data_IF_783845937554
#
_entry.id   IF_783845937554
#
_cell.length_a   1.000
_cell.length_b   1.000
_cell.length_c   1.000
_cell.angle_alpha   90.00
_cell.angle_beta   90.00
_cell.angle_gamma   90.00
#
_symmetry.space_group_name_H-M   'P 1'
#
loop_
_entity.id
_entity.type
_entity.pdbx_description
1 polymer ?
#
# COMPACT_ATOMS: atom_id res chain seq x y z
N UNK A 1 -108.00 54.39 -8.33
CA UNK A 1 -109.22 53.47 -8.67
C UNK A 1 -110.41 53.86 -9.38
N UNK A 2 -110.58 53.35 -10.41
CA UNK A 2 -111.97 53.45 -10.74
C UNK A 2 -112.01 52.38 -12.04
N UNK A 3 -112.31 50.77 -11.98
CA UNK A 3 -112.45 50.20 -13.09
C UNK A 3 -114.15 50.72 -13.94
N UNK A 4 -113.58 51.66 -14.61
CA UNK A 4 -114.42 52.34 -15.65
C UNK A 4 -114.90 50.72 -16.51
N UNK A 5 -116.19 50.18 -16.35
CA UNK A 5 -116.40 49.44 -17.45
C UNK A 5 -116.42 49.43 -18.46
N UNK A 6 -115.96 48.44 -19.13
CA UNK A 6 -115.94 48.25 -20.70
C UNK A 6 -117.35 48.36 -21.46
N UNK A 7 -118.11 48.69 -20.75
CA UNK A 7 -119.58 48.57 -21.55
C UNK A 7 -119.72 50.42 -20.98
N UNK A 8 -119.35 50.98 -19.81
CA UNK A 8 -119.72 52.53 -19.46
C UNK A 8 -119.12 53.68 -21.00
N UNK A 9 -117.73 53.01 -20.97
CA UNK A 9 -117.14 53.44 -22.32
C UNK A 9 -117.89 53.38 -23.16
N UNK A 10 -117.67 52.38 -23.48
CA UNK A 10 -118.70 52.14 -25.16
C UNK A 10 -120.05 52.80 -25.24
N UNK A 11 -120.61 52.74 -23.84
CA UNK A 11 -122.12 53.11 -24.33
C UNK A 11 -121.88 55.02 -24.76
N UNK A 12 -120.68 56.03 -23.90
CA UNK A 12 -120.78 57.29 -24.15
C UNK A 12 -120.03 57.31 -25.77
N UNK A 13 -119.17 56.04 -26.54
CA UNK A 13 -118.75 55.88 -27.72
C UNK A 13 -119.53 56.05 -28.40
N UNK A 14 -120.49 55.00 -28.28
CA UNK A 14 -122.41 54.74 -29.18
C UNK A 14 -122.76 55.93 -29.12
N UNK A 15 -123.04 56.68 -27.93
CA UNK A 15 -123.95 57.86 -27.93
C UNK A 15 -123.48 58.87 -28.39
N UNK A 16 -121.91 59.01 -28.54
CA UNK A 16 -121.70 60.15 -29.14
C UNK A 16 -121.35 59.88 -30.80
N UNK A 17 -120.83 58.48 -31.02
CA UNK A 17 -121.23 58.63 -32.71
C UNK A 17 -122.55 58.72 -33.37
N UNK A 18 -123.45 57.86 -32.41
CA UNK A 18 -125.26 58.44 -32.99
C UNK A 18 -125.25 59.94 -33.18
N UNK A 19 -125.19 60.48 -32.09
CA UNK A 19 -125.19 61.84 -32.22
C UNK A 19 -124.13 62.66 -33.97
N UNK A 20 -122.97 61.96 -33.43
CA UNK A 20 -122.56 62.98 -34.64
C UNK A 20 -122.67 62.05 -36.16
N UNK A 21 -123.73 60.91 -36.36
CA UNK A 21 -124.32 60.95 -37.63
C UNK A 21 -125.55 61.36 -38.07
N UNK A 22 -125.85 62.37 -36.53
CA UNK A 22 -126.99 63.20 -36.93
C UNK A 22 -128.26 63.10 -36.08
N UNK A 23 -128.49 62.52 -35.28
CA UNK A 23 -129.35 61.61 -34.10
C UNK A 23 -129.68 63.29 -33.29
N UNK A 24 -130.14 63.17 -32.19
CA UNK A 24 -130.33 64.40 -31.35
C UNK A 24 -130.14 63.58 -29.97
N UNK A 25 -129.68 64.04 -29.02
CA UNK A 25 -129.55 63.56 -27.84
C UNK A 25 -130.71 62.98 -27.34
N UNK A 26 -131.89 63.40 -27.34
CA UNK A 26 -132.76 63.36 -26.56
C UNK A 26 -133.66 61.94 -27.04
N UNK A 27 -133.47 61.54 -28.84
CA UNK A 27 -133.95 60.33 -29.51
C UNK A 27 -132.78 59.12 -28.74
N UNK A 28 -131.82 59.38 -28.40
CA UNK A 28 -131.34 58.21 -27.83
C UNK A 28 -131.98 57.34 -26.93
N UNK A 29 -132.54 56.24 -26.99
CA UNK A 29 -133.09 55.19 -25.99
C UNK A 29 -132.18 54.03 -25.76
N UNK A 30 -132.01 53.71 -24.28
CA UNK A 30 -131.56 52.42 -24.00
C UNK A 30 -131.22 51.59 -24.95
N UNK A 31 -132.16 50.97 -25.72
CA UNK A 31 -132.70 49.77 -26.34
C UNK A 31 -131.58 49.83 -27.69
N UNK A 32 -131.62 51.22 -28.16
CA UNK A 32 -130.84 51.71 -29.30
C UNK A 32 -129.18 52.08 -28.94
N UNK A 33 -129.02 51.83 -27.77
CA UNK A 33 -127.43 52.11 -27.58
C UNK A 33 -127.29 50.40 -27.27
N UNK A 34 -128.00 49.35 -26.62
CA UNK A 34 -128.20 48.00 -26.62
C UNK A 34 -127.83 47.34 -27.38
N UNK A 35 -128.72 47.85 -28.96
CA UNK A 35 -128.26 47.09 -29.96
C UNK A 35 -127.11 47.10 -30.47
N UNK A 36 -126.24 48.45 -30.44
CA UNK A 36 -124.98 48.27 -30.74
C UNK A 36 -123.56 47.73 -30.12
N UNK A 37 -124.03 47.98 -28.86
CA UNK A 37 -123.03 47.45 -28.00
C UNK A 37 -123.20 46.08 -27.51
N UNK A 38 -124.51 45.76 -27.40
CA UNK A 38 -125.07 44.01 -27.08
C UNK A 38 -124.43 43.25 -25.74
N UNK A 39 -124.08 44.25 -25.34
CA UNK A 39 -123.15 43.82 -23.52
C UNK A 39 -123.64 45.01 -22.69
N UNK A 40 -123.76 44.41 -21.32
CA UNK A 40 -123.99 45.13 -20.41
C UNK A 40 -125.40 45.15 -19.56
N UNK A 41 -125.92 45.40 -18.54
CA UNK A 41 -126.89 45.48 -17.86
C UNK A 41 -127.46 46.73 -18.42
N UNK A 42 -129.05 46.89 -18.70
CA UNK A 42 -129.72 48.21 -19.85
C UNK A 42 -130.50 49.21 -18.71
N UNK A 43 -129.96 48.77 -17.26
CA UNK A 43 -130.04 49.96 -15.73
C UNK A 43 -128.64 51.01 -16.34
N UNK A 44 -127.15 49.70 -16.41
CA UNK A 44 -126.11 50.36 -16.52
C UNK A 44 -125.65 52.03 -17.63
N UNK A 45 -126.49 51.17 -18.95
CA UNK A 45 -126.65 51.61 -19.91
C UNK A 45 -127.88 53.08 -19.85
N UNK A 46 -128.95 52.98 -19.10
CA UNK A 46 -130.01 54.38 -18.64
C UNK A 46 -128.76 54.75 -18.26
N UNK A 47 -128.05 54.36 -16.92
CA UNK A 47 -127.82 55.05 -16.25
C UNK A 47 -126.27 56.24 -16.61
N UNK A 48 -125.84 55.35 -17.43
CA UNK A 48 -124.29 56.42 -18.09
C UNK A 48 -125.43 57.23 -19.09
N UNK A 49 -126.21 56.42 -19.94
CA UNK A 49 -126.73 57.22 -21.15
C UNK A 49 -127.44 58.36 -20.26
N UNK A 50 -128.00 58.72 -19.39
CA UNK A 50 -128.55 59.86 -18.85
C UNK A 50 -127.15 60.70 -18.40
N UNK A 51 -126.36 60.50 -17.53
CA UNK A 51 -124.96 60.85 -16.86
C UNK A 51 -124.64 61.98 -18.39
N UNK A 52 -124.52 60.96 -19.57
CA UNK A 52 -123.95 61.80 -20.97
C UNK A 52 -124.25 62.42 -21.25
N UNK A 53 -126.71 62.25 -21.01
CA UNK A 53 -126.92 63.27 -21.74
C UNK A 53 -126.84 64.59 -21.23
N UNK A 54 -127.04 64.37 -19.74
CA UNK A 54 -126.76 65.97 -18.59
C UNK A 54 -125.64 66.47 -18.54
N UNK A 55 -124.15 65.55 -19.52
CA UNK A 55 -123.30 66.44 -19.72
C UNK A 55 -123.21 67.22 -21.51
N UNK A 56 -123.64 66.51 -22.02
CA UNK A 56 -123.98 67.38 -23.59
C UNK A 56 -124.77 68.51 -23.49
N UNK A 57 -126.26 68.32 -22.27
CA UNK A 57 -126.79 69.93 -21.81
C UNK A 57 -126.12 70.66 -21.57
N UNK A 58 -124.99 70.08 -20.14
CA UNK A 58 -124.45 71.06 -19.78
C UNK A 58 -122.97 71.78 -20.70
N UNK A 59 -122.74 71.01 -21.86
CA UNK A 59 -121.82 71.31 -22.70
C UNK A 59 -122.30 72.70 -23.74
N UNK A 60 -123.57 71.83 -24.18
CA UNK A 60 -124.56 72.63 -25.30
C UNK A 60 -125.02 74.43 -24.79
N UNK A 61 -125.19 74.03 -23.54
CA UNK A 61 -125.55 75.47 -22.14
C UNK A 61 -124.14 76.46 -22.12
N UNK A 62 -123.20 75.77 -22.25
CA UNK A 62 -121.49 76.37 -21.70
C UNK A 62 -121.40 76.69 -23.41
N UNK A 63 -121.72 76.36 -23.90
CA UNK A 63 -121.40 76.65 -25.61
C UNK A 63 -122.47 77.32 -26.29
N UNK A 64 -123.36 77.60 -25.66
CA UNK A 64 -124.46 79.15 -25.96
C UNK A 64 -124.23 79.90 -25.36
N UNK A 65 -123.76 79.75 -24.16
CA UNK A 65 -123.56 81.21 -23.00
C UNK A 65 -122.13 81.81 -23.75
N UNK A 66 -121.00 81.14 -24.10
CA UNK A 66 -120.14 81.11 -24.60
C UNK A 66 -120.01 82.53 -25.68
N UNK A 67 -119.88 83.44 -26.24
CA UNK A 67 -119.73 84.31 -27.22
C UNK A 67 -118.85 83.36 -28.78
N UNK A 68 -119.55 83.01 -29.79
CA UNK A 68 -118.65 82.55 -31.12
C UNK A 68 -116.79 82.88 -31.06
N UNK A 69 -117.05 84.43 -30.99
CA UNK A 69 -115.40 84.36 -31.56
C UNK A 69 -114.65 84.14 -29.79
N UNK A 70 -115.30 84.16 -28.72
CA UNK A 70 -114.43 82.98 -27.61
C UNK A 70 -114.04 81.64 -27.68
N UNK A 71 -115.10 81.26 -27.88
CA UNK A 71 -115.22 79.80 -27.82
C UNK A 71 -113.75 79.35 -28.83
N UNK A 72 -114.54 79.91 -30.34
CA UNK A 72 -113.35 79.43 -31.33
C UNK A 72 -111.75 80.07 -30.96
N UNK A 73 -111.66 81.43 -30.55
CA UNK A 73 -110.07 81.72 -29.48
C UNK A 73 -109.81 80.05 -28.82
N UNK A 74 -110.52 79.48 -27.34
CA UNK A 74 -110.27 78.62 -26.69
C UNK A 74 -110.45 77.51 -27.41
N UNK A 75 -110.99 77.28 -28.25
CA UNK A 75 -110.48 75.83 -29.65
C UNK A 75 -108.97 76.16 -29.73
N UNK A 76 -108.86 77.14 -30.87
CA UNK A 76 -107.39 77.54 -31.53
C UNK A 76 -106.37 77.40 -30.51
N UNK A 77 -106.36 77.63 -29.07
CA UNK A 77 -105.61 77.91 -27.71
C UNK A 77 -105.72 75.88 -27.16
N UNK A 78 -106.39 75.63 -27.41
CA UNK A 78 -106.13 74.21 -26.53
C UNK A 78 -105.62 73.49 -28.07
N UNK A 79 -105.66 74.07 -28.82
CA UNK A 79 -105.25 73.09 -30.24
C UNK A 79 -103.76 73.47 -30.38
N UNK A 80 -103.37 74.84 -30.10
CA UNK A 80 -102.01 75.13 -29.96
C UNK A 80 -100.99 74.39 -28.97
N UNK A 81 -102.16 74.55 -27.77
CA UNK A 81 -100.89 73.82 -26.37
C UNK A 81 -101.00 72.44 -26.62
N UNK A 82 -102.16 71.51 -27.52
CA UNK A 82 -101.62 70.16 -27.79
C UNK A 82 -100.72 69.86 -28.33
N UNK A 83 -100.90 70.67 -29.86
CA UNK A 83 -99.86 70.62 -30.74
C UNK A 83 -97.97 71.10 -30.27
N UNK A 84 -98.39 72.09 -29.21
CA UNK A 84 -96.87 72.15 -28.50
C UNK A 84 -96.39 71.33 -27.75
N UNK A 85 -97.99 70.41 -26.55
CA UNK A 85 -97.31 69.65 -25.74
C UNK A 85 -96.91 67.73 -26.51
N UNK A 86 -97.45 67.86 -27.49
CA UNK A 86 -97.16 66.48 -28.53
C UNK A 86 -95.55 66.76 -29.06
N UNK A 87 -95.39 68.41 -29.75
CA UNK A 87 -94.30 69.00 -30.23
C UNK A 87 -93.03 68.77 -28.65
N UNK A 88 -93.15 69.00 -27.65
CA UNK A 88 -92.39 68.99 -26.33
C UNK A 88 -91.89 67.30 -25.84
N UNK A 89 -93.06 66.31 -25.94
CA UNK A 89 -93.05 65.48 -25.89
C UNK A 89 -92.05 64.65 -26.75
N UNK A 90 -92.48 64.65 -28.24
CA UNK A 90 -91.49 63.90 -29.27
C UNK A 90 -90.33 64.40 -28.85
N UNK A 91 -89.55 65.49 -28.89
CA UNK A 91 -88.36 65.88 -28.81
C UNK A 91 -87.80 65.45 -26.95
N UNK A 92 -88.56 65.83 -25.93
CA UNK A 92 -87.84 65.07 -24.70
C UNK A 92 -87.95 63.25 -25.55
N UNK A 93 -88.67 62.74 -25.88
CA UNK A 93 -88.57 60.95 -26.21
C UNK A 93 -87.35 60.99 -26.79
N UNK A 94 -87.21 61.46 -27.81
CA UNK A 94 -85.62 61.45 -28.42
C UNK A 94 -84.33 61.58 -27.76
N UNK A 95 -84.51 62.92 -27.14
CA UNK A 95 -83.77 63.33 -25.92
C UNK A 95 -83.24 61.93 -25.15
N UNK A 96 -84.08 61.34 -24.69
CA UNK A 96 -83.88 60.05 -23.85
C UNK A 96 -83.75 58.94 -24.42
N UNK A 97 -83.97 58.71 -25.67
CA UNK A 97 -84.05 57.78 -26.51
C UNK A 97 -82.37 57.88 -26.67
N UNK A 98 -81.43 59.41 -27.36
CA UNK A 98 -80.32 59.26 -27.55
C UNK A 98 -79.25 59.48 -26.30
N UNK A 99 -79.67 59.50 -25.13
CA UNK A 99 -79.22 59.20 -23.86
C UNK A 99 -79.04 58.21 -23.16
N UNK A 100 -80.08 57.19 -23.82
CA UNK A 100 -80.26 55.52 -23.52
C UNK A 100 -79.18 54.67 -24.32
N UNK A 101 -79.16 55.17 -26.05
CA UNK A 101 -78.60 54.52 -26.67
C UNK A 101 -77.00 55.03 -26.34
N UNK A 102 -76.66 56.39 -25.83
CA UNK A 102 -75.24 56.57 -25.46
C UNK A 102 -75.02 55.91 -23.86
N UNK A 103 -75.62 55.80 -23.12
CA UNK A 103 -75.55 55.19 -21.92
C UNK A 103 -75.28 53.67 -22.37
N UNK A 104 -76.14 52.83 -23.11
CA UNK A 104 -75.87 51.67 -23.22
C UNK A 104 -74.27 51.25 -24.04
N UNK A 105 -73.89 52.04 -24.77
CA UNK A 105 -73.00 52.10 -25.46
C UNK A 105 -71.40 52.30 -24.92
N UNK A 106 -71.98 53.16 -23.79
CA UNK A 106 -70.68 53.37 -22.57
C UNK A 106 -70.53 52.34 -21.64
N UNK A 107 -71.65 51.20 -21.14
CA UNK A 107 -71.88 50.63 -20.67
C UNK A 107 -71.16 49.01 -20.89
N UNK A 108 -71.41 49.08 -22.29
CA UNK A 108 -71.14 47.91 -23.16
C UNK A 108 -69.54 47.75 -23.20
N UNK A 109 -69.00 49.45 -23.97
CA UNK A 109 -67.83 49.52 -23.58
C UNK A 109 -66.65 49.79 -22.42
N UNK A 110 -67.35 49.83 -21.38
CA UNK A 110 -66.85 49.55 -20.00
C UNK A 110 -67.00 47.82 -19.53
N UNK A 111 -67.88 47.35 -20.24
CA UNK A 111 -68.15 45.81 -20.45
C UNK A 111 -66.82 44.91 -21.05
N UNK A 112 -66.63 45.24 -21.87
CA UNK A 112 -65.68 44.98 -22.69
C UNK A 112 -64.34 45.29 -21.70
N UNK A 113 -63.95 46.40 -21.61
CA UNK A 113 -62.88 46.78 -20.89
C UNK A 113 -62.46 46.28 -19.45
N UNK A 114 -63.29 45.83 -18.99
CA UNK A 114 -63.32 44.89 -17.87
C UNK A 114 -63.03 43.47 -17.96
N UNK A 115 -63.82 42.78 -19.20
CA UNK A 115 -63.57 41.74 -19.32
C UNK A 115 -62.03 41.10 -20.07
N UNK A 116 -61.94 42.06 -20.28
CA UNK A 116 -60.50 42.74 -21.15
C UNK A 116 -59.34 42.41 -19.79
N UNK A 117 -59.71 43.20 -18.76
CA UNK A 117 -58.46 43.58 -17.41
C UNK A 117 -59.03 42.08 -16.43
N UNK A 118 -59.88 41.33 -16.55
CA UNK A 118 -60.31 40.47 -15.57
C UNK A 118 -58.95 39.23 -16.23
N UNK A 119 -59.20 39.29 -18.23
CA UNK A 119 -58.16 38.01 -18.89
C UNK A 119 -56.84 38.32 -18.47
N UNK A 120 -56.59 39.68 -18.53
CA UNK A 120 -54.90 40.16 -17.91
C UNK A 120 -54.43 39.94 -17.07
N UNK A 121 -55.57 39.82 -15.55
CA UNK A 121 -55.01 39.59 -14.13
C UNK A 121 -54.98 38.07 -14.17
N UNK A 122 -56.14 37.37 -14.61
CA UNK A 122 -55.86 35.79 -14.86
C UNK A 122 -54.51 35.57 -15.62
N UNK A 123 -53.83 35.81 -16.50
CA UNK A 123 -52.62 35.73 -17.39
C UNK A 123 -51.71 35.50 -16.43
N UNK A 124 -52.01 36.71 -15.88
CA UNK A 124 -50.94 37.32 -14.65
C UNK A 124 -50.70 36.05 -13.69
N UNK A 125 -51.80 35.89 -12.87
CA UNK A 125 -51.70 35.14 -11.88
C UNK A 125 -51.16 33.93 -12.34
N UNK A 126 -51.65 33.18 -13.14
CA UNK A 126 -51.23 31.58 -14.14
C UNK A 126 -49.96 32.02 -14.30
N UNK A 127 -48.74 32.83 -14.49
CA UNK A 127 -47.64 33.34 -14.89
C UNK A 127 -46.73 33.50 -13.52
N UNK A 128 -47.74 34.37 -12.73
CA UNK A 128 -47.03 34.34 -11.26
C UNK A 128 -46.80 32.98 -10.93
N UNK A 129 -48.01 31.93 -10.97
CA UNK A 129 -48.11 30.67 -9.82
C UNK A 129 -46.69 29.54 -10.53
N UNK A 130 -46.53 29.59 -12.14
CA UNK A 130 -45.29 28.96 -13.23
C UNK A 130 -44.36 29.91 -12.44
N UNK A 131 -43.78 30.69 -12.61
CA UNK A 131 -42.70 31.25 -11.85
C UNK A 131 -42.23 30.84 -10.08
N UNK A 132 -43.50 31.25 -9.31
CA UNK A 132 -42.90 30.52 -7.92
C UNK A 132 -42.63 28.88 -8.26
N UNK A 133 -43.54 28.43 -9.16
CA UNK A 133 -43.28 26.77 -9.22
C UNK A 133 -41.65 26.43 -9.37
N UNK A 134 -41.32 27.49 -10.96
CA UNK A 134 -40.17 27.54 -10.75
C UNK A 134 -38.94 27.71 -10.26
N UNK A 135 -38.82 28.95 -9.35
CA UNK A 135 -38.40 29.59 -8.23
C UNK A 135 -37.98 28.26 -7.21
N UNK A 136 -39.05 27.43 -6.74
CA UNK A 136 -39.04 26.78 -5.96
C UNK A 136 -38.33 25.29 -6.05
N UNK A 137 -38.76 24.97 -7.50
CA UNK A 137 -37.85 24.05 -7.66
C UNK A 137 -36.26 24.23 -8.23
N UNK A 138 -36.09 25.55 -8.26
CA UNK A 138 -34.52 25.89 -8.76
C UNK A 138 -33.97 26.21 -7.27
N UNK A 139 -34.80 26.51 -6.18
CA UNK A 139 -34.29 26.36 -5.07
C UNK A 139 -34.07 25.15 -3.95
N UNK A 140 -34.50 23.84 -4.05
CA UNK A 140 -34.47 22.64 -4.37
C UNK A 140 -33.40 22.05 -4.62
N UNK A 141 -33.07 21.99 -5.68
CA UNK A 141 -31.79 21.83 -6.61
C UNK A 141 -30.29 22.58 -6.39
N UNK A 142 -30.97 24.15 -5.92
CA UNK A 142 -29.70 24.45 -5.42
C UNK A 142 -29.51 23.95 -4.17
N UNK A 143 -30.45 23.38 -3.21
CA UNK A 143 -29.86 23.33 -1.61
C UNK A 143 -29.42 21.61 -2.01
N UNK A 144 -30.24 20.59 -2.85
CA UNK A 144 -29.45 19.66 -3.15
C UNK A 144 -27.45 19.77 -3.38
N UNK A 145 -27.33 20.45 -5.00
CA UNK A 145 -26.07 20.27 -5.30
C UNK A 145 -25.42 21.26 -4.50
N UNK A 146 -25.62 21.80 -3.32
CA UNK A 146 -25.03 22.43 -2.20
C UNK A 146 -24.50 21.39 -1.18
N UNK A 147 -25.68 20.42 -0.77
CA UNK A 147 -25.39 19.28 0.07
C UNK A 147 -24.47 18.46 -0.36
N UNK A 148 -24.69 17.91 -1.84
CA UNK A 148 -23.88 17.42 -2.71
C UNK A 148 -22.36 17.52 -2.18
N UNK A 149 -22.01 18.95 -2.74
CA UNK A 149 -20.87 19.20 -2.57
C UNK A 149 -20.33 19.43 -1.07
N UNK A 150 -20.91 19.70 -0.38
CA UNK A 150 -20.38 19.43 1.13
C UNK A 150 -20.07 18.54 1.64
N UNK A 151 -20.61 17.47 1.12
CA UNK A 151 -20.54 16.05 1.67
C UNK A 151 -19.09 15.20 0.71
N UNK A 152 -18.95 15.85 -0.37
CA UNK A 152 -18.09 15.61 -1.53
C UNK A 152 -16.65 16.61 -0.78
N UNK A 153 -16.93 17.25 -0.32
CA UNK A 153 -15.76 18.44 0.68
C UNK A 153 -15.36 17.51 1.82
N UNK A 154 -16.10 17.22 2.54
CA UNK A 154 -15.81 16.07 3.65
C UNK A 154 -15.37 15.04 3.13
N UNK A 155 -15.58 14.00 2.27
CA UNK A 155 -15.13 13.06 2.08
C UNK A 155 -14.13 13.49 1.21
N UNK A 156 -13.60 14.28 0.43
CA UNK A 156 -12.13 14.83 0.57
C UNK A 156 -11.01 15.03 1.62
N UNK A 157 -11.62 15.75 2.42
CA UNK A 157 -11.10 16.13 3.79
C UNK A 157 -10.79 14.44 4.48
N UNK A 158 -11.76 14.22 4.63
CA UNK A 158 -11.26 12.52 5.30
C UNK A 158 -10.12 11.55 4.18
N UNK A 159 -10.38 11.66 3.27
CA UNK A 159 -9.58 10.54 2.45
C UNK A 159 -7.82 11.06 2.50
N UNK A 160 -8.30 12.86 2.67
CA UNK A 160 -6.85 13.69 2.92
C UNK A 160 -6.42 13.21 4.23
N UNK A 161 -7.06 13.30 5.34
CA UNK A 161 -6.47 12.85 6.64
C UNK A 161 -6.13 11.74 6.80
N UNK A 162 -7.06 10.83 6.05
CA UNK A 162 -6.02 9.38 5.88
C UNK A 162 -5.09 9.03 5.18
N UNK A 163 -4.69 9.67 4.28
CA UNK A 163 -3.81 9.75 3.58
C UNK A 163 -2.63 9.99 4.69
N UNK A 164 -2.67 11.04 4.71
CA UNK A 164 -1.60 11.57 5.66
C UNK A 164 -1.17 11.12 6.74
N UNK A 165 -1.99 10.52 7.48
CA UNK A 165 -2.02 8.96 8.76
C UNK A 165 -1.22 8.34 8.10
N UNK A 166 -1.75 7.76 7.35
CA UNK A 166 -0.93 6.12 6.56
C UNK A 166 0.49 7.10 6.05
N UNK A 167 1.00 7.85 5.99
CA UNK A 167 1.98 8.55 5.50
C UNK A 167 2.63 8.77 6.67
N UNK A 168 2.33 9.19 7.63
CA UNK A 168 3.24 9.14 8.91
C UNK A 168 3.91 8.08 9.06
N UNK A 169 2.45 7.28 9.20
CA UNK A 169 2.94 6.25 10.01
C UNK A 169 3.63 5.38 9.13
N UNK A 170 4.08 5.12 7.50
CA UNK A 170 4.85 4.61 6.79
C UNK A 170 6.50 5.34 6.91
N UNK A 171 5.96 6.42 7.01
CA UNK A 171 7.59 7.02 7.67
C UNK A 171 8.15 6.70 9.03
N UNK A 172 7.45 6.14 10.20
CA UNK A 172 7.76 5.69 11.26
C UNK A 172 8.32 4.55 11.14
N UNK A 173 7.54 3.41 10.50
CA UNK A 173 7.69 2.33 9.65
C UNK A 173 9.05 2.13 9.36
N UNK A 174 9.49 3.03 8.26
CA UNK A 174 10.46 2.43 7.56
C UNK A 174 11.91 3.48 8.30
N UNK A 175 11.36 4.49 9.20
CA UNK A 175 12.94 4.83 10.13
C UNK A 175 13.30 4.27 11.19
N UNK A 176 11.69 3.05 11.64
CA UNK A 176 12.37 2.20 13.37
C UNK A 176 12.73 0.92 12.05
N UNK A 177 12.09 0.51 10.95
CA UNK A 177 13.49 -0.52 10.47
C UNK A 177 14.39 -0.22 10.10
N UNK A 178 15.18 1.14 9.51
CA UNK A 178 16.03 2.07 9.07
C UNK A 178 17.17 1.72 10.44
N UNK A 179 16.42 2.12 11.30
CA UNK A 179 17.33 2.40 13.02
C UNK A 179 17.88 0.59 13.15
N UNK A 180 16.74 -0.02 13.50
CA UNK A 180 16.98 -1.50 13.78
C UNK A 180 17.82 -2.05 12.80
N UNK A 181 18.33 -1.66 11.71
CA UNK A 181 19.02 -2.36 10.44
C UNK A 181 20.33 -1.84 10.29
N UNK A 182 20.40 -0.33 11.37
CA UNK A 182 21.62 0.23 11.60
C UNK A 182 22.24 -0.50 12.59
N UNK A 183 21.23 -0.65 13.45
CA UNK A 183 22.34 -1.49 14.66
C UNK A 183 22.47 -3.01 14.26
N UNK A 184 21.95 -3.83 13.54
CA UNK A 184 21.85 -4.87 12.79
C UNK A 184 24.04 -4.92 12.18
N UNK A 185 23.59 -4.04 11.28
CA UNK A 185 25.13 -3.84 10.75
C UNK A 185 25.93 -3.42 11.65
N UNK A 186 26.25 -2.61 13.02
CA UNK A 186 27.11 -2.06 13.90
C UNK A 186 27.25 -3.58 15.06
N UNK A 187 26.08 -4.67 15.30
CA UNK A 187 26.59 -5.48 15.64
C UNK A 187 27.63 -6.53 15.00
N UNK A 188 27.20 -6.75 13.79
CA UNK A 188 27.58 -7.56 12.82
C UNK A 188 29.48 -7.26 12.66
N UNK A 189 29.33 -5.66 12.53
CA UNK A 189 30.67 -5.00 12.19
C UNK A 189 31.53 -5.39 13.32
N UNK A 190 30.80 -5.03 14.69
CA UNK A 190 31.74 -5.43 15.88
C UNK A 190 32.01 -7.00 15.96
N UNK A 191 31.52 -7.86 16.16
CA UNK A 191 31.25 -9.67 15.86
C UNK A 191 32.49 -9.72 14.89
N UNK A 192 32.22 -9.04 13.49
CA UNK A 192 33.21 -9.49 12.66
C UNK A 192 34.77 -8.80 13.58
N UNK A 193 34.79 -7.79 13.74
CA UNK A 193 36.07 -6.96 14.56
C UNK A 193 36.56 -7.97 15.57
N UNK A 194 35.80 -8.52 16.73
CA UNK A 194 36.09 -9.11 16.92
C UNK A 194 36.73 -10.94 16.77
N UNK A 195 36.04 -11.39 15.72
CA UNK A 195 36.80 -12.64 15.12
C UNK A 195 37.99 -12.09 14.62
N UNK A 196 38.33 -10.90 13.99
CA UNK A 196 39.78 -10.58 13.28
C UNK A 196 40.41 -10.39 14.78
N UNK A 197 40.64 -9.59 15.37
CA UNK A 197 41.25 -9.93 16.54
C UNK A 197 41.62 -11.26 17.36
N UNK A 198 40.64 -12.26 17.60
CA UNK A 198 41.07 -13.23 18.01
C UNK A 198 42.08 -14.10 16.72
N UNK A 199 41.18 -14.24 15.34
CA UNK A 199 42.01 -14.72 14.45
C UNK A 199 43.51 -14.19 14.34
N UNK A 200 44.04 -13.03 14.50
CA UNK A 200 45.42 -12.31 14.60
C UNK A 200 46.05 -12.67 15.56
N UNK A 201 45.41 -12.87 16.88
CA UNK A 201 45.77 -13.66 18.09
C UNK A 201 46.23 -14.89 18.54
N UNK A 202 45.24 -15.32 17.68
CA UNK A 202 46.04 -16.95 16.98
C UNK A 202 47.35 -17.32 15.66
N UNK A 203 46.64 -16.19 15.01
CA UNK A 203 48.67 -15.89 14.08
C UNK A 203 49.51 -16.03 14.69
N UNK A 204 49.70 -14.81 15.61
CA UNK A 204 50.65 -14.21 16.42
C UNK A 204 51.15 -15.35 17.79
N UNK A 205 50.05 -16.21 18.34
CA UNK A 205 50.48 -17.77 18.72
C UNK A 205 51.13 -18.81 17.79
N UNK A 206 50.56 -19.19 16.65
CA UNK A 206 51.30 -19.88 15.93
C UNK A 206 52.20 -19.86 15.35
N UNK A 207 52.44 -18.73 14.88
CA UNK A 207 53.95 -17.77 14.12
C UNK A 207 55.16 -17.73 15.47
N UNK A 208 54.62 -17.36 17.16
CA UNK A 208 55.86 -17.17 18.00
C UNK A 208 56.24 -19.10 18.19
N UNK A 209 55.33 -20.01 18.49
CA UNK A 209 55.34 -21.28 18.54
C UNK A 209 56.30 -21.48 17.12
N UNK A 210 55.99 -21.35 15.58
CA UNK A 210 56.78 -22.04 15.08
C UNK A 210 58.30 -21.06 14.81
N UNK A 211 58.07 -20.40 15.52
CA UNK A 211 59.69 -19.61 15.65
C UNK A 211 60.29 -20.23 16.64
N UNK A 212 59.89 -20.82 17.91
CA UNK A 212 60.07 -21.40 18.82
C UNK A 212 60.80 -22.91 18.54
N UNK A 213 59.76 -23.43 17.62
CA UNK A 213 60.76 -25.28 17.09
C UNK A 213 61.45 -24.62 15.67
N UNK A 214 61.66 -23.29 14.99
CA UNK A 214 62.73 -23.18 14.09
C UNK A 214 63.95 -23.35 14.74
N UNK A 215 63.77 -22.01 16.08
CA UNK A 215 65.07 -21.89 17.38
C UNK A 215 65.39 -23.07 17.85
N UNK A 216 64.74 -24.08 18.29
CA UNK A 216 65.08 -25.45 18.78
C UNK A 216 65.46 -26.31 17.78
N UNK A 217 65.27 -26.22 16.16
CA UNK A 217 65.35 -27.62 15.31
C UNK A 217 66.90 -26.48 15.50
N UNK A 218 67.09 -24.80 15.05
CA UNK A 218 68.41 -24.76 14.36
C UNK A 218 69.68 -25.35 15.87
N UNK A 219 69.51 -25.22 16.99
CA UNK A 219 69.71 -25.34 18.35
C UNK A 219 70.28 -27.08 17.99
N UNK A 220 69.39 -27.64 17.75
CA UNK A 220 69.73 -29.31 17.66
C UNK A 220 70.42 -29.88 16.73
N UNK A 221 70.72 -28.72 15.59
CA UNK A 221 71.23 -29.16 14.43
C UNK A 221 72.53 -28.46 14.90
N UNK A 222 72.94 -27.74 15.33
CA UNK A 222 74.30 -27.42 15.67
C UNK A 222 74.67 -27.98 16.75
N UNK A 223 74.06 -28.71 18.33
CA UNK A 223 74.22 -29.89 18.89
C UNK A 223 74.98 -30.76 17.76
N UNK A 224 74.15 -31.18 17.12
CA UNK A 224 74.21 -32.95 16.13
C UNK A 224 75.72 -32.13 15.95
N UNK A 225 75.90 -30.98 15.06
CA UNK A 225 77.24 -30.86 14.03
C UNK A 225 78.41 -30.60 15.15
N UNK A 226 77.86 -30.48 16.31
CA UNK A 226 79.47 -30.57 17.85
C UNK A 226 79.35 -32.01 18.18
N UNK A 227 78.43 -33.16 18.11
CA UNK A 227 78.71 -34.40 18.35
C UNK A 227 79.75 -34.86 17.13
N UNK A 228 79.02 -34.83 15.82
CA UNK A 228 79.50 -35.28 15.20
C UNK A 228 81.06 -34.19 14.99
N UNK A 229 81.61 -33.49 15.03
CA UNK A 229 82.64 -33.19 14.64
C UNK A 229 83.76 -33.69 16.49
N UNK A 230 82.60 -34.04 17.44
CA UNK A 230 83.34 -34.67 18.57
C UNK A 230 83.88 -36.17 18.32
N UNK A 231 82.73 -37.07 17.34
CA UNK A 231 82.69 -37.99 16.83
C UNK A 231 83.74 -38.15 15.84
N UNK A 232 84.21 -37.47 14.99
CA UNK A 232 85.16 -36.93 14.33
C UNK A 232 87.03 -36.99 14.59
N UNK A 233 86.62 -35.90 15.64
CA UNK A 233 87.41 -35.79 16.75
C UNK A 233 88.11 -36.85 17.47
N UNK A 234 87.57 -37.89 17.56
CA UNK A 234 87.47 -39.01 18.50
C UNK A 234 87.96 -40.57 17.86
N UNK A 235 87.33 -40.50 16.14
CA UNK A 235 87.90 -40.73 15.43
C UNK A 235 89.32 -41.00 14.72
N UNK A 236 89.05 -39.66 14.75
CA UNK A 236 90.81 -39.43 14.26
C UNK A 236 91.59 -39.60 15.52
N UNK A 237 91.63 -39.38 16.56
CA UNK A 237 92.79 -39.90 17.65
C UNK A 237 92.40 -40.94 17.69
N UNK A 238 91.61 -42.10 17.23
CA UNK A 238 91.59 -43.99 17.57
C UNK A 238 92.21 -44.11 16.27
N UNK A 239 92.17 -43.77 15.05
CA UNK A 239 93.21 -43.82 13.74
C UNK A 239 94.43 -43.41 14.08
N UNK A 240 95.05 -42.55 14.86
CA UNK A 240 96.10 -42.32 15.10
C UNK A 240 96.68 -43.24 16.19
N UNK A 241 96.02 -43.68 17.13
CA UNK A 241 96.74 -44.32 17.96
C UNK A 241 96.73 -45.76 17.20
N UNK A 242 95.67 -46.50 16.61
CA UNK A 242 96.12 -47.41 15.70
C UNK A 242 97.03 -47.85 14.85
N UNK A 243 97.29 -46.67 13.77
CA UNK A 243 98.43 -46.26 13.34
C UNK A 243 99.50 -46.25 14.41
N UNK A 244 99.73 -46.01 15.30
CA UNK A 244 100.81 -46.35 16.53
C UNK A 244 101.13 -47.45 17.08
N UNK A 245 99.63 -48.36 16.96
CA UNK A 245 99.78 -49.80 17.21
C UNK A 245 99.95 -50.14 16.51
N UNK A 246 99.62 -50.29 14.95
CA UNK A 246 100.22 -50.59 13.91
C UNK A 246 102.02 -50.67 13.76
N UNK A 247 102.49 -49.48 14.10
CA UNK A 247 104.07 -49.47 13.76
C UNK A 247 104.73 -49.56 14.95
N UNK A 248 103.86 -50.43 16.15
CA UNK A 248 104.42 -50.56 16.83
C UNK A 248 104.43 -52.30 17.23
N UNK A 249 103.28 -52.71 16.36
CA UNK A 249 103.48 -54.26 16.08
C UNK A 249 104.88 -54.20 14.84
N UNK A 250 104.74 -53.66 13.98
CA UNK A 250 105.73 -53.65 12.99
C UNK A 250 106.91 -53.75 13.84
N UNK A 251 107.11 -52.77 14.85
CA UNK A 251 108.85 -52.71 15.36
C UNK A 251 108.57 -54.00 16.15
N UNK A 252 108.14 -54.17 16.73
CA UNK A 252 107.58 -56.09 17.43
C UNK A 252 107.92 -57.10 16.77
N UNK A 253 107.43 -57.11 15.43
CA UNK A 253 107.76 -58.06 14.73
C UNK A 253 109.24 -57.67 14.05
N UNK A 254 109.15 -56.71 14.22
CA UNK A 254 111.41 -56.48 13.54
C UNK A 254 112.07 -57.27 14.64
N UNK A 255 111.61 -56.90 15.64
CA UNK A 255 112.40 -57.42 16.85
C UNK A 255 111.98 -58.86 17.35
N UNK A 256 111.04 -59.48 16.98
CA UNK A 256 110.99 -60.61 17.16
C UNK A 256 111.84 -61.45 15.96
N UNK A 257 112.05 -61.07 14.74
CA UNK A 257 112.45 -61.34 13.91
C UNK A 257 114.12 -61.34 13.99
N UNK A 258 114.95 -60.15 14.33
CA UNK A 258 116.11 -60.07 15.12
C UNK A 258 116.06 -61.26 16.09
N UNK A 259 115.71 -61.34 17.34
CA UNK A 259 115.74 -62.56 18.79
C UNK A 259 115.44 -64.21 17.33
N UNK A 260 114.65 -64.20 16.63
CA UNK A 260 114.69 -65.10 15.60
C UNK A 260 116.07 -65.68 15.21
N UNK A 261 116.34 -64.51 13.94
CA UNK A 261 117.81 -64.61 14.12
C UNK A 261 118.79 -64.82 14.86
N UNK A 262 119.08 -64.07 16.32
CA UNK A 262 119.58 -64.25 17.46
C UNK A 262 119.71 -66.13 17.16
N UNK A 263 118.95 -66.39 17.83
CA UNK A 263 118.39 -68.03 18.33
C UNK A 263 119.14 -69.15 17.34
N UNK A 264 118.26 -68.48 16.00
CA UNK A 264 119.16 -69.66 15.11
C UNK A 264 120.36 -69.67 14.76
N UNK A 265 121.30 -68.46 15.05
CA UNK A 265 122.87 -68.05 15.04
C UNK A 265 123.70 -68.97 16.40
N UNK A 266 122.34 -69.19 17.46
CA UNK A 266 122.99 -69.57 18.86
C UNK A 266 122.80 -71.07 18.73
N UNK A 267 121.81 -71.68 18.31
CA UNK A 267 121.43 -72.50 17.91
C UNK A 267 122.58 -73.62 17.00
N UNK A 268 123.28 -72.90 15.61
CA UNK A 268 123.78 -73.23 14.91
C UNK A 268 125.37 -73.33 15.28
N UNK A 269 125.72 -72.47 16.97
CA UNK A 269 126.89 -72.54 17.27
C UNK A 269 126.49 -73.62 18.02
N UNK A 270 125.60 -74.00 18.84
CA UNK A 270 125.08 -75.18 19.67
C UNK A 270 125.64 -77.20 18.42
N UNK A 271 125.34 -76.50 17.46
CA UNK A 271 125.77 -77.86 16.28
C UNK A 271 127.28 -77.55 16.33
N UNK A 272 127.79 -76.73 16.06
CA UNK A 272 129.17 -76.99 15.62
C UNK A 272 130.08 -77.39 17.09
N UNK A 273 129.73 -76.71 18.50
CA UNK A 273 130.54 -77.54 19.48
C UNK A 273 129.75 -79.04 19.58
N UNK A 274 128.77 -79.43 19.22
CA UNK A 274 128.52 -80.23 19.78
C UNK A 274 129.02 -81.29 18.79
N UNK A 275 129.38 -81.69 17.13
CA UNK A 275 130.27 -82.04 16.69
C UNK A 275 131.65 -81.89 16.96
N UNK A 276 131.88 -80.80 17.15
CA UNK A 276 133.88 -80.79 17.82
C UNK A 276 133.87 -81.69 18.98
N UNK A 277 132.89 -81.66 19.78
CA UNK A 277 133.04 -82.62 21.10
C UNK A 277 132.35 -83.84 20.73
N UNK A 278 131.74 -84.33 19.64
CA UNK A 278 131.52 -85.85 19.05
C UNK A 278 133.37 -86.31 18.05
N UNK A 279 133.98 -85.00 17.79
CA UNK A 279 135.39 -85.45 16.99
C UNK A 279 136.76 -85.77 18.11
N UNK A 280 136.40 -84.73 18.88
CA UNK A 280 137.65 -85.00 20.27
C UNK A 280 137.22 -86.13 20.94
N UNK A 281 135.75 -87.02 21.02
CA UNK A 281 135.50 -88.48 21.55
C UNK A 281 136.22 -88.90 20.79
N UNK A 282 136.01 -89.11 19.74
CA UNK A 282 136.65 -90.00 18.30
C UNK A 282 138.59 -89.96 18.34
N UNK A 283 138.88 -89.00 18.80
CA UNK A 283 140.20 -89.01 18.96
C UNK A 283 140.37 -89.37 20.26
N UNK A 284 140.16 -89.32 21.04
CA UNK A 284 140.32 -89.70 22.79
C UNK A 284 140.09 -91.46 22.82
N UNK A 285 138.89 -91.98 21.84
CA UNK A 285 139.45 -93.68 22.10
C UNK A 285 139.89 -94.14 21.05
N UNK A 286 140.58 -93.50 19.81
CA UNK A 286 141.82 -93.76 19.04
C UNK A 286 142.65 -94.04 19.58
N UNK A 287 142.85 -92.91 20.47
CA UNK A 287 144.34 -92.42 21.28
C UNK A 287 144.02 -93.61 22.73
N UNK A 288 143.23 -93.78 23.34
CA UNK A 288 143.15 -94.49 24.30
C UNK A 288 143.44 -96.51 23.63
N UNK A 289 142.40 -96.46 22.33
CA UNK A 289 143.43 -98.31 21.74
C UNK A 289 144.66 -98.12 21.23
N UNK A 290 145.44 -97.00 21.25
CA UNK A 290 147.24 -96.97 21.21
C UNK A 290 148.04 -97.20 22.56
N UNK A 291 147.41 -96.70 23.29
CA UNK A 291 148.17 -97.05 24.84
C UNK A 291 147.38 -98.51 24.93
N UNK A 292 146.58 -98.71 24.70
CA UNK A 292 146.31 -100.42 25.01
C UNK A 292 147.03 -101.40 24.34
N UNK A 293 147.37 -100.73 22.75
CA UNK A 293 148.43 -102.15 22.65
C UNK A 293 150.03 -101.89 22.55
N UNK A 294 150.15 -100.92 22.58
CA UNK A 294 152.06 -100.89 23.47
C UNK A 294 152.15 -101.12 24.88
N UNK A 295 151.12 -101.04 25.58
CA UNK A 295 150.91 -101.73 26.89
C UNK A 295 151.73 -103.49 27.04
N UNK A 296 150.73 -103.43 26.10
CA UNK A 296 151.02 -105.27 25.92
C UNK A 296 152.32 -105.89 25.39
N UNK A 297 153.08 -105.14 24.19
CA UNK A 297 153.74 -105.27 23.85
C UNK A 297 155.01 -105.25 25.02
N UNK A 298 154.97 -104.52 25.83
CA UNK A 298 156.27 -104.35 26.70
C UNK A 298 155.92 -105.27 27.90
N UNK A 299 155.03 -106.34 27.93
CA UNK A 299 155.07 -106.89 29.04
C UNK A 299 155.70 -108.42 29.10
N UNK A 300 156.34 -108.60 27.67
CA UNK A 300 156.41 -110.37 27.14
C UNK A 300 157.87 -110.80 27.31
N UNK A 301 159.05 -109.91 28.10
CA UNK A 301 160.19 -110.52 27.96
C UNK A 301 160.84 -110.90 29.35
N UNK A 302 160.57 -111.36 30.46
CA UNK A 302 161.13 -111.59 31.99
C UNK A 302 160.07 -112.22 32.69
N UNK A 303 160.49 -113.11 33.51
CA UNK A 303 160.03 -114.07 34.45
C UNK A 303 161.06 -114.18 35.39
N UNK A 304 160.68 -115.26 36.72
CA UNK A 304 159.58 -115.62 37.29
C UNK A 304 159.91 -115.22 38.96
N UNK A 305 159.92 -116.12 39.84
CA UNK A 305 158.20 -116.62 40.22
C UNK A 305 157.74 -116.48 41.89
N UNK A 306 156.34 -116.98 42.08
CA UNK A 306 155.79 -117.12 43.79
C UNK A 306 154.25 -117.71 43.36
N UNK A 307 154.19 -118.81 44.31
CA UNK A 307 153.01 -119.10 44.85
C UNK A 307 152.02 -118.48 46.25
N UNK A 308 151.28 -117.64 46.61
CA UNK A 308 149.91 -118.28 47.18
C UNK A 308 148.74 -117.60 47.23
N UNK A 309 147.33 -118.67 46.84
CA UNK A 309 146.59 -118.94 47.28
C UNK A 309 144.95 -118.31 47.86
N UNK A 310 143.80 -118.46 47.40
CA UNK A 310 142.96 -118.62 47.68
C UNK A 310 141.94 -117.62 48.43
N UNK A 311 140.07 -118.05 48.02
CA UNK A 311 138.66 -117.29 48.63
C UNK A 311 138.43 -115.94 47.33
N UNK A 312 137.15 -115.76 47.37
CA UNK A 312 135.94 -116.87 46.95
C UNK A 312 134.74 -115.92 47.82
N UNK A 313 133.87 -115.61 46.53
CA UNK A 313 132.28 -115.40 46.45
C UNK A 313 131.95 -114.27 46.86
N UNK A 314 130.79 -113.95 46.04
CA UNK A 314 129.30 -112.77 46.41
C UNK A 314 129.69 -111.18 46.39
N UNK A 315 128.34 -110.73 46.49
CA UNK A 315 127.34 -110.39 45.98
C UNK A 315 126.57 -109.71 44.75
N UNK A 316 125.45 -109.74 44.52
CA UNK A 316 124.30 -108.60 44.04
C UNK A 316 123.63 -107.94 45.37
N UNK A 317 122.61 -107.19 45.18
CA UNK A 317 121.73 -106.99 44.12
C UNK A 317 121.08 -104.54 43.77
N UNK A 318 119.96 -105.41 42.70
CA UNK A 318 119.10 -104.07 42.79
C UNK A 318 119.06 -102.95 42.94
N UNK A 319 118.05 -101.86 42.50
CA UNK A 319 116.59 -101.10 42.27
C UNK A 319 116.27 -100.10 41.82
N UNK A 320 115.14 -100.27 41.50
CA UNK A 320 113.97 -98.90 40.75
C UNK A 320 114.66 -97.85 41.71
N UNK A 321 113.72 -96.45 41.46
CA UNK A 321 112.25 -95.77 40.65
C UNK A 321 112.54 -94.52 40.85
N UNK A 322 112.23 -93.16 40.12
CA UNK A 322 111.27 -93.70 38.54
C UNK A 322 111.96 -92.85 37.70
#
# INVERSE_FOLDING_TARGET
MSRISDTRIRTRDVAARLVAIGRRPHELTVDLIYAEIRQGSRTTINDELKLWKDEQARNDALAAALPAPVADAMRSLWALAVEHGEQVFAQRGEELEREATDAAARAASLASAHAALEAQTQTLRTQLEVHETRLAAASTELARTQAERDGAVQAIQAAVAERDAVRTEAQQTLRAAQATHARELEALRAEHAEREVVLRAQIDQTTSRLESVQKHVMLQTEQARDAQRRAEAALAKMRQRNEQLVGDVQRLAAEAAEQRRLADRHEKQLASAIEEARELRRERDALAQQVATLQGELKARVNPPARNTKRVLNTKPSSSIP
#
